data_IF_992431096629
#
_entry.id   IF_992431096629
#
_cell.length_a   1.000
_cell.length_b   1.000
_cell.length_c   1.000
_cell.angle_alpha   90.00
_cell.angle_beta   90.00
_cell.angle_gamma   90.00
#
_symmetry.space_group_name_H-M   'P 1'
#
loop_
_entity.id
_entity.type
_entity.pdbx_description
1 polymer ?
#
# COMPACT_ATOMS: atom_id res chain seq x y z
N UNK A 1 -22.45 18.72 15.20
CA UNK A 1 -23.83 17.95 15.17
C UNK A 1 -22.98 16.58 14.21
N UNK A 2 -23.72 15.43 14.47
CA UNK A 2 -23.33 14.33 13.88
C UNK A 2 -23.78 14.34 12.33
N UNK A 3 -25.19 15.21 11.78
CA UNK A 3 -25.39 15.32 10.89
C UNK A 3 -24.98 16.03 9.79
N UNK A 4 -24.09 17.73 10.50
CA UNK A 4 -23.35 18.45 9.55
C UNK A 4 -22.16 17.40 9.58
N UNK A 5 -21.83 16.99 9.94
CA UNK A 5 -20.25 16.08 9.59
C UNK A 5 -20.73 14.68 8.56
N UNK A 6 -22.00 14.32 8.64
CA UNK A 6 -22.06 13.06 7.28
C UNK A 6 -22.41 14.13 6.29
N UNK A 7 -22.56 15.44 6.14
CA UNK A 7 -23.12 15.95 5.08
C UNK A 7 -21.41 17.06 5.18
N UNK A 8 -20.56 16.93 5.82
CA UNK A 8 -19.33 17.67 4.67
C UNK A 8 -18.76 16.63 4.95
N UNK A 9 -18.57 14.96 4.75
CA UNK A 9 -17.75 13.92 4.28
C UNK A 9 -18.42 13.77 2.85
N UNK A 10 -19.52 13.64 2.69
CA UNK A 10 -20.61 13.43 1.79
C UNK A 10 -19.61 14.92 0.83
N UNK A 11 -19.73 15.61 1.23
CA UNK A 11 -19.36 17.31 0.21
C UNK A 11 -17.52 16.83 0.12
N UNK A 12 -16.76 16.26 0.86
CA UNK A 12 -15.49 15.67 0.64
C UNK A 12 -15.74 14.44 -0.19
N UNK A 13 -16.52 13.22 -0.24
CA UNK A 13 -16.81 12.56 -1.24
C UNK A 13 -16.69 13.31 -2.64
N UNK A 14 -17.79 14.10 -2.95
CA UNK A 14 -18.08 14.75 -4.30
C UNK A 14 -16.52 15.51 -4.50
N UNK A 15 -15.67 16.58 -3.80
CA UNK A 15 -14.70 16.86 -3.89
C UNK A 15 -13.25 16.43 -4.96
N UNK A 16 -13.31 15.40 -3.64
CA UNK A 16 -12.24 14.42 -4.32
C UNK A 16 -12.73 13.38 -5.47
N UNK A 17 -13.93 13.61 -6.01
CA UNK A 17 -14.25 12.47 -7.05
C UNK A 17 -14.69 10.71 -6.40
N UNK A 18 -14.58 10.41 -5.43
CA UNK A 18 -15.09 9.22 -4.65
C UNK A 18 -16.53 9.30 -4.73
N UNK A 19 -17.07 9.93 -4.97
CA UNK A 19 -18.88 9.86 -4.92
C UNK A 19 -19.32 10.62 -6.23
N UNK A 20 -20.12 10.38 -7.18
CA UNK A 20 -20.72 10.77 -7.98
C UNK A 20 -21.79 11.70 -7.99
N UNK A 21 -22.11 13.04 -8.14
CA UNK A 21 -23.25 13.83 -8.09
C UNK A 21 -24.33 12.92 -7.79
N UNK A 22 -24.69 12.26 -8.65
CA UNK A 22 -26.07 11.47 -8.31
C UNK A 22 -26.26 10.27 -7.24
N UNK A 23 -24.75 9.94 -6.77
CA UNK A 23 -24.93 8.98 -5.63
C UNK A 23 -24.73 10.18 -4.09
N UNK A 24 -24.92 11.17 -4.24
CA UNK A 24 -24.83 12.00 -2.94
C UNK A 24 -26.38 11.67 -2.20
N UNK A 25 -27.31 11.20 -2.32
CA UNK A 25 -28.24 11.46 -1.48
C UNK A 25 -28.20 9.47 -1.23
N UNK A 26 -27.65 9.03 -1.84
CA UNK A 26 -27.35 7.11 -1.44
C UNK A 26 -25.99 7.31 -0.62
N UNK A 27 -24.90 8.14 -0.50
CA UNK A 27 -23.93 7.96 0.25
C UNK A 27 -24.57 8.94 1.83
N UNK A 28 -25.71 9.73 1.71
CA UNK A 28 -25.88 10.42 2.87
C UNK A 28 -26.45 9.78 3.90
N UNK A 29 -28.10 8.63 2.71
CA UNK A 29 -28.79 7.80 3.74
C UNK A 29 -27.66 6.46 4.17
N UNK A 30 -26.79 6.17 3.54
CA UNK A 30 -25.81 4.92 3.86
C UNK A 30 -24.80 5.68 4.79
N UNK A 31 -24.82 6.75 5.53
CA UNK A 31 -24.42 7.68 6.80
C UNK A 31 -25.23 7.37 7.59
N UNK A 32 -26.25 7.34 7.49
CA UNK A 32 -27.54 8.30 8.40
C UNK A 32 -27.54 6.61 9.03
N UNK A 33 -27.89 5.50 8.30
CA UNK A 33 -28.24 4.05 8.46
C UNK A 33 -27.21 3.69 9.38
N UNK A 34 -25.44 4.06 9.34
CA UNK A 34 -24.36 3.64 10.01
C UNK A 34 -24.41 4.02 11.28
N UNK A 35 -25.08 5.31 11.65
CA UNK A 35 -24.72 6.22 12.64
C UNK A 35 -26.05 6.41 13.12
N UNK A 36 -27.23 4.89 12.86
CA UNK A 36 -28.45 4.71 13.39
C UNK A 36 -29.31 6.40 13.77
N UNK A 37 -29.28 7.00 12.46
CA UNK A 37 -30.35 8.07 12.65
C UNK A 37 -31.49 7.87 11.17
N UNK A 38 -32.34 8.17 11.72
CA UNK A 38 -33.39 7.78 11.26
C UNK A 38 -34.10 8.54 9.87
N UNK A 39 -33.51 9.80 10.35
CA UNK A 39 -33.76 10.97 8.85
C UNK A 39 -32.37 12.11 8.99
N UNK A 40 -32.18 12.79 8.08
CA UNK A 40 -31.56 13.98 8.02
C UNK A 40 -32.66 15.48 8.12
N UNK A 41 -31.81 15.88 9.67
CA UNK A 41 -32.56 17.55 9.79
C UNK A 41 -32.81 18.25 8.40
N UNK A 42 -33.76 18.93 8.25
CA UNK A 42 -33.82 19.78 7.05
C UNK A 42 -33.08 21.15 7.70
N UNK A 43 -33.28 21.79 8.90
CA UNK A 43 -32.55 23.24 9.13
C UNK A 43 -31.60 22.66 9.24
N UNK A 44 -30.76 21.72 9.97
CA UNK A 44 -29.08 21.37 9.63
C UNK A 44 -28.78 21.32 7.98
N UNK A 45 -29.56 20.52 7.20
CA UNK A 45 -29.02 20.86 5.87
C UNK A 45 -29.36 22.50 4.83
N UNK A 46 -30.51 23.15 5.42
CA UNK A 46 -30.72 24.29 4.79
C UNK A 46 -29.41 25.15 5.44
N UNK A 47 -28.84 25.21 6.63
CA UNK A 47 -27.92 25.52 7.09
C UNK A 47 -26.82 25.33 6.07
N UNK A 48 -26.28 24.07 5.96
CA UNK A 48 -25.45 23.50 5.49
C UNK A 48 -25.06 24.39 4.12
N UNK A 49 -26.36 24.34 3.25
CA UNK A 49 -26.23 24.78 1.65
C UNK A 49 -25.87 26.32 1.75
N UNK A 50 -25.64 26.78 2.70
CA UNK A 50 -25.21 28.20 2.65
C UNK A 50 -23.60 28.45 3.52
N UNK A 51 -23.35 27.52 3.17
CA UNK A 51 -21.49 27.50 3.71
C UNK A 51 -21.08 27.85 2.40
N UNK A 52 -19.85 27.91 2.35
CA UNK A 52 -18.98 28.49 1.48
C UNK A 52 -18.43 26.68 0.73
N UNK A 53 -18.47 26.04 -0.39
CA UNK A 53 -18.43 24.78 -0.94
C UNK A 53 -17.26 24.43 -0.34
N UNK A 54 -16.47 23.37 -0.43
CA UNK A 54 -15.29 23.07 -0.01
C UNK A 54 -14.26 22.46 -1.56
N UNK A 55 -13.58 23.60 -1.28
CA UNK A 55 -12.36 22.91 -2.72
C UNK A 55 -11.19 22.07 -2.26
N UNK A 56 -10.51 21.05 -2.97
CA UNK A 56 -10.24 19.95 -3.20
C UNK A 56 -8.89 20.25 -1.64
N UNK A 57 -8.16 21.45 -1.98
CA UNK A 57 -7.37 21.42 -0.80
C UNK A 57 -8.21 21.58 0.89
N UNK A 58 -9.31 22.41 0.98
CA UNK A 58 -9.99 22.59 2.27
C UNK A 58 -10.76 21.13 2.55
N UNK A 59 -11.38 20.39 1.64
CA UNK A 59 -11.37 19.45 1.99
C UNK A 59 -10.55 17.50 2.37
N UNK A 60 -9.25 17.98 1.66
CA UNK A 60 -8.00 16.89 2.06
C UNK A 60 -7.71 18.06 3.87
N UNK A 61 -7.83 18.55 4.20
CA UNK A 61 -7.70 19.59 5.36
C UNK A 61 -8.36 18.83 6.22
N UNK A 62 -9.90 19.14 6.44
CA UNK A 62 -10.64 18.63 7.13
C UNK A 62 -10.86 17.23 7.61
N UNK A 63 -10.72 16.39 6.45
CA UNK A 63 -10.69 14.89 6.55
C UNK A 63 -10.68 14.57 7.84
N UNK A 64 -9.37 14.98 8.56
CA UNK A 64 -9.09 14.14 10.04
C UNK A 64 -9.98 14.61 11.17
N UNK A 65 -10.52 15.60 11.16
CA UNK A 65 -11.22 16.27 11.92
C UNK A 65 -12.51 16.09 11.70
N UNK A 66 -13.01 15.73 10.45
CA UNK A 66 -14.28 15.16 10.14
C UNK A 66 -14.70 14.06 10.69
N UNK A 67 -14.02 12.89 10.46
CA UNK A 67 -13.59 11.38 10.57
C UNK A 67 -13.34 11.44 12.36
N UNK A 68 -12.35 12.45 12.69
CA UNK A 68 -12.51 12.38 14.87
C UNK A 68 -13.92 12.75 14.96
N UNK A 69 -14.07 13.68 15.04
CA UNK A 69 -15.90 14.40 15.52
C UNK A 69 -16.86 12.76 15.40
N UNK A 70 -16.95 12.95 14.07
CA UNK A 70 -17.67 11.21 13.51
C UNK A 70 -17.40 9.63 14.66
N UNK A 71 -16.00 9.67 14.80
CA UNK A 71 -15.67 8.72 15.64
C UNK A 71 -15.88 8.96 17.03
N UNK A 72 -15.91 10.51 17.61
CA UNK A 72 -16.07 10.34 19.24
C UNK A 72 -17.53 10.51 19.50
N UNK A 73 -18.41 10.97 18.59
CA UNK A 73 -20.27 10.52 18.88
C UNK A 73 -20.26 9.11 18.21
N UNK A 74 -19.47 8.03 17.59
CA UNK A 74 -19.68 6.92 17.36
C UNK A 74 -19.16 6.35 19.06
N UNK A 75 -18.18 6.49 19.73
CA UNK A 75 -17.58 6.42 21.07
C UNK A 75 -18.60 6.70 22.33
N UNK A 76 -19.36 7.80 22.18
CA UNK A 76 -20.01 8.17 23.33
C UNK A 76 -21.92 7.60 22.82
N UNK A 77 -21.98 7.14 21.84
CA UNK A 77 -23.37 6.61 21.35
C UNK A 77 -23.41 4.73 21.51
N UNK A 78 -21.91 4.45 21.74
CA UNK A 78 -21.93 2.90 21.98
C UNK A 78 -21.76 2.09 20.79
N UNK A 79 -21.68 2.81 19.36
CA UNK A 79 -21.49 1.91 17.81
C UNK A 79 -20.35 1.16 18.21
N UNK A 80 -18.89 1.60 18.61
CA UNK A 80 -17.98 0.57 19.11
C UNK A 80 -17.80 0.31 20.38
N UNK A 81 -17.80 -1.17 20.50
CA UNK A 81 -17.46 -1.64 21.45
C UNK A 81 -16.61 -1.29 22.65
N UNK A 82 -15.65 -0.58 22.17
CA UNK A 82 -14.61 0.11 23.02
C UNK A 82 -13.96 1.20 22.48
N UNK A 83 -13.58 2.55 22.84
CA UNK A 83 -13.01 3.16 22.36
C UNK A 83 -10.89 3.45 22.59
N UNK A 84 -11.05 2.21 21.50
CA UNK A 84 -9.38 2.44 21.07
C UNK A 84 -9.07 2.51 20.22
N UNK A 85 -7.99 2.93 19.43
CA UNK A 85 -7.36 2.74 18.50
C UNK A 85 -7.50 1.69 17.36
N UNK A 86 -7.94 0.64 18.17
CA UNK A 86 -7.96 -0.51 17.08
C UNK A 86 -9.07 -0.34 16.86
N UNK A 87 -10.38 -0.18 17.59
CA UNK A 87 -11.83 0.21 17.49
C UNK A 87 -12.33 1.25 16.46
N UNK A 88 -11.40 2.52 16.66
CA UNK A 88 -11.79 3.76 15.95
C UNK A 88 -10.86 3.63 14.59
N UNK A 89 -10.11 2.91 14.41
CA UNK A 89 -9.63 2.44 12.95
C UNK A 89 -10.43 1.41 12.16
N UNK A 90 -11.50 0.85 13.12
CA UNK A 90 -12.51 -0.64 12.03
C UNK A 90 -13.71 0.54 11.54
N UNK A 91 -13.60 1.10 12.40
CA UNK A 91 -15.00 2.20 12.17
C UNK A 91 -14.64 3.38 11.26
N UNK A 92 -14.09 4.06 11.32
CA UNK A 92 -13.03 5.02 10.40
C UNK A 92 -13.40 4.42 9.09
N UNK A 93 -12.37 3.62 8.61
CA UNK A 93 -12.63 2.44 7.72
C UNK A 93 -14.18 2.20 7.30
N UNK A 94 -14.73 1.71 7.90
CA UNK A 94 -16.42 1.14 7.80
C UNK A 94 -16.70 2.86 7.03
N UNK A 95 -16.64 3.65 7.93
CA UNK A 95 -17.47 5.51 7.44
C UNK A 95 -16.68 5.52 5.91
N UNK A 96 -15.49 5.41 6.04
CA UNK A 96 -14.91 5.48 4.82
C UNK A 96 -15.66 4.82 2.93
N UNK A 97 -15.42 3.54 3.61
CA UNK A 97 -16.05 2.69 2.87
C UNK A 97 -17.63 2.93 2.52
N UNK A 98 -18.42 3.86 3.06
CA UNK A 98 -19.56 4.39 2.26
C UNK A 98 -19.18 5.14 0.98
N UNK A 99 -18.38 5.62 0.94
CA UNK A 99 -17.73 6.90 -0.31
C UNK A 99 -17.15 6.16 -1.30
N UNK A 100 -16.75 4.93 -1.12
CA UNK A 100 -15.53 4.13 -1.91
C UNK A 100 -16.35 3.55 -3.22
N UNK A 101 -15.80 3.90 -4.21
CA UNK A 101 -16.50 3.37 -5.49
C UNK A 101 -16.03 1.50 -5.54
N UNK A 102 -17.07 0.99 -5.97
CA UNK A 102 -16.88 -0.37 -6.29
C UNK A 102 -15.53 -0.81 -7.39
N UNK A 103 -14.96 -2.08 -6.81
CA UNK A 103 -13.77 -3.05 -7.44
C UNK A 103 -13.94 -2.75 -8.89
N UNK A 104 -15.14 -3.04 -9.49
CA UNK A 104 -15.50 -3.44 -10.59
C UNK A 104 -15.49 -1.58 -11.44
N UNK A 105 -16.01 -0.75 -10.62
CA UNK A 105 -15.69 1.00 -11.34
C UNK A 105 -14.25 1.71 -11.18
N UNK A 106 -13.41 0.48 -10.30
CA UNK A 106 -12.14 1.09 -9.82
C UNK A 106 -10.88 0.64 -11.05
N UNK A 107 -11.29 -0.53 -11.41
CA UNK A 107 -10.75 -1.52 -12.17
C UNK A 107 -10.96 -0.71 -13.52
N UNK A 108 -12.14 -0.91 -14.23
CA UNK A 108 -12.76 -0.48 -15.58
C UNK A 108 -11.75 1.54 -15.76
N UNK A 109 -11.83 2.13 -14.97
CA UNK A 109 -11.41 3.46 -14.76
C UNK A 109 -9.66 3.35 -14.81
N UNK A 110 -9.10 2.59 -13.95
CA UNK A 110 -7.46 2.10 -14.33
C UNK A 110 -7.31 1.90 -15.36
N UNK A 111 -8.11 0.49 -15.70
CA UNK A 111 -7.63 0.15 -17.31
C UNK A 111 -7.93 1.29 -18.45
N UNK A 112 -9.12 1.99 -18.32
CA UNK A 112 -9.09 2.66 -19.43
C UNK A 112 -7.80 4.22 -19.54
N UNK A 113 -7.43 4.43 -18.36
CA UNK A 113 -6.47 5.36 -17.57
C UNK A 113 -5.00 4.79 -18.57
N UNK A 114 -4.75 3.20 -17.60
CA UNK A 114 -3.55 2.78 -18.57
C UNK A 114 -3.61 2.58 -20.45
N UNK A 115 -4.57 2.64 -20.77
CA UNK A 115 -4.35 2.85 -22.03
C UNK A 115 -3.93 4.00 -22.85
N UNK A 116 -4.01 5.24 -22.07
CA UNK A 116 -3.47 6.38 -22.30
C UNK A 116 -1.43 6.17 -21.87
N UNK A 117 -1.84 6.15 -20.86
CA UNK A 117 -0.12 5.33 -19.96
C UNK A 117 -0.21 5.03 -18.55
N UNK A 118 0.34 4.51 -18.67
CA UNK A 118 0.60 3.56 -17.26
C UNK A 118 0.73 4.58 -15.76
N UNK A 119 1.21 5.68 -16.15
CA UNK A 119 1.45 6.50 -15.27
C UNK A 119 0.17 7.53 -15.01
N UNK A 120 -0.56 7.71 -15.69
CA UNK A 120 -1.73 8.16 -15.81
C UNK A 120 -3.06 7.07 -14.50
N UNK A 121 -2.57 5.96 -15.02
CA UNK A 121 -3.43 5.09 -14.25
C UNK A 121 -2.59 4.69 -12.65
N UNK A 122 -1.37 4.55 -12.46
CA UNK A 122 -0.96 4.86 -11.29
C UNK A 122 -1.07 6.13 -10.57
N UNK A 123 -1.26 7.22 -11.08
CA UNK A 123 -1.68 8.70 -10.40
C UNK A 123 -2.88 8.44 -9.92
N UNK A 124 -3.82 7.94 -10.62
CA UNK A 124 -5.42 8.19 -10.17
C UNK A 124 -5.52 7.25 -9.15
N UNK A 125 -4.97 6.01 -9.18
CA UNK A 125 -4.61 4.85 -8.17
C UNK A 125 -4.34 5.17 -6.65
N UNK A 126 -2.98 5.96 -6.97
CA UNK A 126 -2.70 6.53 -5.61
C UNK A 126 -3.73 7.17 -5.15
N UNK A 127 -4.25 8.77 -5.89
CA UNK A 127 -5.07 9.62 -5.68
C UNK A 127 -6.09 8.48 -4.65
N UNK A 128 -6.69 7.52 -5.44
CA UNK A 128 -8.29 7.16 -4.94
C UNK A 128 -7.37 6.34 -3.75
N UNK A 129 -6.12 6.11 -3.61
CA UNK A 129 -6.19 5.33 -2.12
C UNK A 129 -5.65 6.43 -0.89
N UNK A 130 -5.20 7.20 -1.20
CA UNK A 130 -4.90 8.90 -0.39
C UNK A 130 -6.26 8.93 -0.19
N UNK A 131 -6.95 9.77 -0.85
CA UNK A 131 -8.64 10.30 -0.79
C UNK A 131 -9.76 9.11 0.02
N UNK A 132 -9.53 7.70 0.20
CA UNK A 132 -10.33 6.89 0.63
C UNK A 132 -10.07 6.59 2.12
N UNK A 133 -8.80 7.47 2.34
CA UNK A 133 -8.50 7.68 3.86
C UNK A 133 -7.48 6.24 4.34
N UNK A 134 -7.29 4.96 2.97
CA UNK A 134 -6.39 3.76 3.18
C UNK A 134 -5.03 3.97 3.22
N UNK A 135 -4.87 5.12 2.59
CA UNK A 135 -3.40 6.03 3.09
C UNK A 135 -3.61 7.58 4.35
N UNK A 136 -3.02 6.97 5.14
CA UNK A 136 -4.04 7.85 6.35
C UNK A 136 -2.65 9.24 6.28
N UNK A 137 -2.86 10.08 5.20
CA UNK A 137 -1.78 11.42 5.09
C UNK A 137 -1.29 11.87 6.53
N UNK A 138 -2.38 12.09 7.33
CA UNK A 138 -2.22 12.57 8.74
C UNK A 138 -1.35 12.00 9.63
N UNK A 139 -1.53 10.72 9.37
CA UNK A 139 -0.41 9.62 9.74
C UNK A 139 0.64 9.70 9.72
N UNK A 140 0.97 9.87 8.29
CA UNK A 140 2.10 10.11 7.74
C UNK A 140 3.02 11.20 7.67
N UNK A 141 2.40 12.45 8.33
CA UNK A 141 2.90 13.92 8.16
C UNK A 141 3.73 13.61 9.74
N UNK A 142 3.55 12.54 10.75
CA UNK A 142 4.19 12.49 11.98
C UNK A 142 5.38 11.96 11.84
N UNK A 143 5.63 11.55 10.65
CA UNK A 143 7.17 10.76 10.14
C UNK A 143 7.88 11.90 9.61
N UNK A 144 9.44 11.51 10.68
CA UNK A 144 10.00 12.50 10.46
C UNK A 144 11.46 12.12 9.11
N UNK A 145 11.81 12.73 9.04
CA UNK A 145 12.51 12.45 7.16
C UNK A 145 13.81 13.55 7.10
N UNK A 146 14.87 13.17 6.98
CA UNK A 146 16.09 13.92 6.54
C UNK A 146 17.05 12.91 5.29
N UNK A 147 18.12 14.20 5.23
CA UNK A 147 19.14 13.24 4.24
C UNK A 147 20.43 13.00 5.33
N UNK A 148 21.47 12.06 4.60
CA UNK A 148 22.52 11.85 5.41
C UNK A 148 23.38 11.50 4.52
N UNK A 149 24.58 12.59 4.47
CA UNK A 149 25.53 12.26 3.36
C UNK A 149 26.44 11.19 3.83
N UNK A 150 27.32 10.24 3.09
CA UNK A 150 27.89 9.13 3.48
C UNK A 150 28.81 8.90 2.40
N UNK A 151 30.32 8.43 2.54
CA UNK A 151 30.62 7.75 1.53
C UNK A 151 30.12 6.62 0.08
N UNK A 152 28.71 6.42 0.50
CA UNK A 152 28.43 5.59 -0.33
C UNK A 152 27.05 6.74 -0.95
N UNK A 153 27.31 8.07 -0.93
CA UNK A 153 26.54 9.04 -1.31
C UNK A 153 25.32 9.46 -0.54
N UNK A 154 24.77 9.90 -0.67
CA UNK A 154 23.31 11.02 0.22
C UNK A 154 22.06 9.82 0.60
N UNK A 155 22.08 9.34 1.68
CA UNK A 155 21.03 8.38 2.13
C UNK A 155 19.44 9.12 2.54
N UNK A 156 18.63 8.68 2.74
CA UNK A 156 17.09 9.28 3.24
C UNK A 156 17.04 8.44 4.17
N UNK A 157 16.67 9.47 5.65
CA UNK A 157 16.64 8.39 6.80
C UNK A 157 15.18 8.92 7.26
N UNK A 158 14.83 7.94 7.45
CA UNK A 158 13.32 8.24 7.82
C UNK A 158 12.85 7.22 9.46
N UNK A 159 12.31 7.97 10.27
CA UNK A 159 11.59 7.47 11.53
C UNK A 159 9.98 7.35 11.28
N UNK A 160 10.12 5.99 11.37
CA UNK A 160 8.09 6.28 10.76
C UNK A 160 6.99 6.00 12.35
N UNK A 161 6.83 7.01 12.30
CA UNK A 161 5.83 6.99 13.31
C UNK A 161 3.72 7.46 13.18
N UNK A 162 4.07 7.02 11.99
CA UNK A 162 3.16 6.57 11.26
C UNK A 162 2.30 5.50 11.56
N UNK A 163 2.79 4.07 12.42
CA UNK A 163 2.47 3.01 12.53
C UNK A 163 1.71 3.40 13.99
N UNK A 164 0.98 2.99 14.28
CA UNK A 164 -0.05 3.06 15.78
C UNK A 164 0.81 2.22 16.56
N UNK A 165 0.91 2.57 17.82
CA UNK A 165 1.18 2.04 18.98
C UNK A 165 0.03 0.95 19.19
N UNK A 166 0.43 -0.45 19.40
CA UNK A 166 -0.58 -1.15 19.98
C UNK A 166 -0.94 -1.04 21.32
N UNK A 167 -2.00 -0.59 21.49
CA UNK A 167 -2.54 -0.73 22.85
C UNK A 167 -2.25 -2.10 23.71
N UNK A 168 -2.16 -1.86 24.78
CA UNK A 168 -2.07 -3.36 25.37
C UNK A 168 -3.80 -4.08 26.08
N UNK A 169 -4.62 -3.19 25.39
CA UNK A 169 -5.55 -3.93 25.96
C UNK A 169 -5.94 -4.23 24.48
N UNK A 170 -5.81 -3.81 23.51
CA UNK A 170 -6.02 -4.42 21.96
C UNK A 170 -5.04 -5.41 21.69
N UNK A 171 -3.99 -5.79 22.19
CA UNK A 171 -2.78 -6.88 22.15
C UNK A 171 -3.93 -7.71 23.29
N UNK A 172 -4.73 -7.60 24.18
CA UNK A 172 -4.59 -8.79 25.11
C UNK A 172 -6.32 -9.38 24.53
N UNK A 173 -6.94 -8.36 23.99
CA UNK A 173 -7.98 -8.54 23.40
C UNK A 173 -8.28 -9.37 22.00
N UNK A 174 -6.94 -8.82 21.20
CA UNK A 174 -6.35 -9.84 19.57
C UNK A 174 -6.19 -11.21 20.31
N UNK A 175 -5.46 -11.80 21.23
CA UNK A 175 -5.02 -12.95 22.06
C UNK A 175 -6.05 -13.70 21.81
N UNK A 176 -7.38 -13.46 23.21
CA UNK A 176 -8.46 -14.45 22.90
C UNK A 176 -10.04 -14.04 22.02
N UNK A 177 -9.88 -13.25 20.86
CA UNK A 177 -10.14 -13.14 19.53
C UNK A 177 -10.06 -14.76 18.96
N UNK A 178 -11.32 -15.36 19.00
CA UNK A 178 -11.25 -16.14 17.61
C UNK A 178 -10.40 -15.80 16.64
N UNK A 179 -10.12 -17.31 16.39
CA UNK A 179 -8.46 -17.10 14.84
C UNK A 179 -9.88 -17.35 14.12
N UNK A 180 -9.36 -16.58 12.88
CA UNK A 180 -10.07 -17.07 11.80
C UNK A 180 -9.21 -16.83 10.95
N UNK A 181 -9.35 -18.04 9.60
CA UNK A 181 -8.24 -18.46 8.40
C UNK A 181 -9.09 -17.31 7.45
N UNK A 182 -9.60 -16.06 7.28
CA UNK A 182 -10.44 -15.58 6.39
C UNK A 182 -10.10 -13.78 6.71
N UNK A 183 -9.48 -13.33 6.10
CA UNK A 183 -8.32 -13.32 5.15
C UNK A 183 -7.30 -14.27 5.68
N UNK A 184 -6.24 -15.30 5.24
CA UNK A 184 -5.43 -16.24 5.09
C UNK A 184 -4.43 -15.41 6.21
N UNK A 185 -3.70 -13.81 5.23
CA UNK A 185 -2.83 -12.85 5.40
C UNK A 185 -3.70 -11.45 5.01
N UNK A 186 -2.51 -10.85 5.47
CA UNK A 186 -2.45 -9.30 5.20
C UNK A 186 -2.72 -8.85 3.96
N UNK A 187 -2.07 -9.90 3.05
CA UNK A 187 -1.93 -9.74 1.58
C UNK A 187 -3.38 -10.50 0.90
N UNK A 188 -3.98 -11.41 1.08
CA UNK A 188 -4.64 -11.94 0.43
C UNK A 188 -5.74 -11.05 -0.15
N UNK A 189 -6.12 -11.52 -1.38
CA UNK A 189 -7.66 -10.33 -1.87
C UNK A 189 -8.80 -10.17 -1.46
N UNK A 190 -8.59 -11.49 -0.23
CA UNK A 190 -10.29 -11.66 0.72
C UNK A 190 -9.82 -10.43 1.74
N UNK A 191 -9.00 -9.66 1.30
CA UNK A 191 -8.85 -8.28 2.34
C UNK A 191 -9.99 -7.02 1.70
N UNK A 192 -9.90 -7.10 0.12
CA UNK A 192 -10.89 -5.88 -0.58
C UNK A 192 -12.22 -6.13 0.45
N UNK A 193 -12.49 -5.03 0.76
CA UNK A 193 -14.29 -4.97 1.61
C UNK A 193 -14.27 -5.28 2.20
N UNK A 194 -13.13 -5.60 3.19
CA UNK A 194 -13.43 -6.90 4.23
C UNK A 194 -13.54 -5.85 5.40
N UNK A 195 -14.36 -5.89 6.64
CA UNK A 195 -14.71 -5.23 7.72
C UNK A 195 -13.24 -5.65 8.58
N UNK A 196 -12.68 -6.47 8.95
CA UNK A 196 -12.22 -6.30 9.95
C UNK A 196 -12.55 -6.89 10.89
N UNK A 197 -11.48 -7.11 11.96
CA UNK A 197 -11.52 -7.26 13.31
C UNK A 197 -10.14 -7.25 14.23
N UNK A 198 -10.69 -7.24 15.73
CA UNK A 198 -9.57 -6.75 17.01
C UNK A 198 -8.44 -7.27 16.19
N UNK A 199 -7.79 -8.35 15.81
CA UNK A 199 -6.82 -9.30 15.44
C UNK A 199 -6.58 -8.90 13.78
N UNK A 200 -7.65 -8.38 12.95
CA UNK A 200 -7.31 -8.17 11.54
C UNK A 200 -7.55 -7.00 10.87
N UNK A 201 -6.92 -6.10 10.34
CA UNK A 201 -6.90 -4.94 10.10
C UNK A 201 -8.40 -4.33 9.21
N UNK A 202 -8.98 -3.89 9.09
CA UNK A 202 -10.41 -3.25 8.75
C UNK A 202 -10.13 -2.55 6.96
N UNK A 203 -10.68 -3.42 6.02
CA UNK A 203 -10.20 -2.60 3.80
C UNK A 203 -11.26 -2.82 3.40
N UNK A 204 -12.12 -2.40 3.98
CA UNK A 204 -13.57 -1.67 3.62
C UNK A 204 -13.03 -0.34 2.37
N UNK A 205 -12.52 0.42 2.86
CA UNK A 205 -11.80 1.43 1.50
C UNK A 205 -10.73 1.51 0.85
N UNK A 206 -10.31 0.13 0.56
CA UNK A 206 -9.50 -1.04 0.01
C UNK A 206 -9.52 -1.41 -1.39
N UNK A 207 -8.58 -0.60 -2.24
CA UNK A 207 -9.48 -1.65 -3.50
C UNK A 207 -7.75 -2.28 -4.33
N UNK A 208 -7.75 -3.26 -5.01
CA UNK A 208 -7.10 -3.67 -5.58
C UNK A 208 -6.86 -3.86 -7.19
N UNK A 209 -6.19 -3.79 -8.06
CA UNK A 209 -6.25 -3.91 -9.33
C UNK A 209 -5.46 -5.52 -9.86
N UNK A 210 -6.08 -6.02 -10.80
CA UNK A 210 -5.39 -7.30 -11.11
C UNK A 210 -4.27 -6.92 -12.32
N UNK A 211 -3.21 -7.22 -12.14
CA UNK A 211 -2.06 -7.51 -13.31
C UNK A 211 -2.13 -8.83 -13.72
N UNK A 212 -1.06 -9.17 -14.90
CA UNK A 212 -1.00 -10.54 -14.85
C UNK A 212 0.52 -10.02 -14.53
N UNK A 213 1.35 -11.00 -14.51
CA UNK A 213 2.62 -11.16 -14.03
C UNK A 213 3.18 -13.02 -14.45
N UNK A 214 3.82 -13.01 -15.42
CA UNK A 214 4.48 -14.48 -15.46
C UNK A 214 3.06 -15.28 -15.58
N UNK A 215 2.42 -14.95 -16.91
CA UNK A 215 1.27 -15.60 -17.43
C UNK A 215 0.61 -16.10 -15.86
N UNK A 216 0.52 -16.02 -14.81
CA UNK A 216 -0.64 -15.92 -13.82
C UNK A 216 -1.19 -14.77 -13.19
N UNK A 217 -2.12 -14.93 -11.92
CA UNK A 217 -2.80 -13.85 -11.86
C UNK A 217 -2.30 -13.26 -10.93
N UNK A 218 -2.11 -11.92 -10.58
CA UNK A 218 -1.59 -11.55 -9.49
C UNK A 218 -2.15 -9.91 -9.36
N UNK A 219 -2.33 -9.47 -7.93
CA UNK A 219 -2.78 -8.16 -8.24
C UNK A 219 -1.67 -6.58 -7.35
N UNK A 220 -1.99 -6.06 -7.79
CA UNK A 220 -1.32 -4.42 -7.14
C UNK A 220 -2.20 -3.48 -6.59
N UNK A 221 -1.08 -3.05 -5.31
CA UNK A 221 -1.91 -2.36 -4.36
C UNK A 221 -1.19 -1.41 -3.81
N UNK A 222 -1.54 -0.12 -3.07
CA UNK A 222 -0.54 0.75 -2.66
C UNK A 222 -0.12 0.39 -0.93
N UNK A 223 0.40 0.58 -0.47
CA UNK A 223 0.88 0.31 0.92
C UNK A 223 -0.05 1.36 1.97
N UNK A 224 0.06 0.93 2.98
CA UNK A 224 -0.78 2.18 3.80
C UNK A 224 0.29 2.97 4.64
N UNK A 225 1.40 1.90 4.72
CA UNK A 225 2.64 2.68 5.04
C UNK A 225 3.87 3.02 4.07
N UNK A 226 4.09 4.17 4.07
CA UNK A 226 4.67 4.66 2.59
C UNK A 226 6.11 5.43 3.38
N UNK A 227 7.14 4.31 3.37
CA UNK A 227 8.21 4.39 3.13
C UNK A 227 9.14 4.99 2.62
N UNK A 228 8.24 5.87 1.32
CA UNK A 228 9.01 5.75 0.06
C UNK A 228 7.70 6.39 -0.81
N UNK A 229 8.22 6.95 -1.96
CA UNK A 229 6.72 7.64 -2.57
C UNK A 229 6.11 6.10 -3.22
N UNK A 230 4.93 6.78 -3.23
CA UNK A 230 4.03 5.68 -4.06
C UNK A 230 4.03 4.23 -3.71
N UNK A 231 4.86 3.56 -2.23
CA UNK A 231 4.97 2.70 -1.88
C UNK A 231 4.07 1.44 -2.38
N UNK A 232 4.29 0.83 -3.53
CA UNK A 232 3.21 -0.36 -3.71
C UNK A 232 3.83 -1.67 -3.18
N UNK A 233 2.67 -2.64 -3.25
CA UNK A 233 2.76 -4.08 -3.32
C UNK A 233 2.41 -5.18 -4.05
N UNK A 234 3.29 -5.72 -4.92
CA UNK A 234 2.40 -7.02 -6.18
C UNK A 234 2.44 -7.98 -5.48
N UNK A 235 1.34 -8.86 -5.11
CA UNK A 235 0.40 -9.86 -4.91
C UNK A 235 0.30 -10.89 -5.45
N UNK A 236 0.66 -12.13 -5.02
CA UNK A 236 0.09 -13.38 -5.93
C UNK A 236 -1.90 -13.20 -5.87
N UNK A 237 -2.23 -14.02 -6.50
CA UNK A 237 -3.78 -13.67 -6.38
C UNK A 237 -3.85 -15.45 -5.69
N UNK A 238 -3.09 -16.45 -5.26
CA UNK A 238 -3.20 -17.43 -5.02
C UNK A 238 -1.98 -17.37 -3.22
N UNK A 239 -2.78 -17.72 -2.52
CA UNK A 239 -1.94 -17.59 -1.06
C UNK A 239 -0.66 -19.04 -0.58
N UNK A 240 -0.14 -18.96 -2.03
CA UNK A 240 1.39 -19.19 -1.95
C UNK A 240 2.50 -18.87 -1.18
N UNK A 241 3.25 -19.80 -0.67
CA UNK A 241 4.51 -19.09 0.29
C UNK A 241 5.92 -18.49 -1.32
N UNK A 242 6.40 -17.46 -0.69
CA UNK A 242 7.62 -16.88 -1.92
C UNK A 242 8.48 -17.90 -1.36
N UNK A 243 9.07 -17.62 -3.04
CA UNK A 243 10.29 -18.69 -3.05
C UNK A 243 11.08 -17.98 -4.18
N UNK A 244 12.21 -17.83 -4.16
CA UNK A 244 13.34 -16.75 -4.57
C UNK A 244 14.18 -17.68 -5.46
N UNK A 245 13.40 -17.53 -7.27
CA UNK A 245 14.24 -18.40 -7.78
C UNK A 245 14.16 -17.86 -9.46
N UNK A 246 14.54 -19.17 -10.42
CA UNK A 246 14.67 -18.13 -11.72
C UNK A 246 13.23 -17.25 -12.62
N UNK A 247 12.02 -18.15 -11.94
CA UNK A 247 10.81 -17.30 -11.98
C UNK A 247 10.79 -15.76 -11.84
N UNK A 248 11.29 -15.79 -10.65
CA UNK A 248 11.12 -14.36 -9.67
C UNK A 248 11.96 -14.07 -10.18
N UNK A 249 12.90 -13.37 -11.22
CA UNK A 249 13.81 -12.42 -12.13
C UNK A 249 12.12 -12.25 -12.91
N UNK A 250 12.30 -12.90 -13.39
CA UNK A 250 11.07 -12.78 -14.69
C UNK A 250 9.64 -11.84 -14.29
N UNK A 251 9.14 -12.23 -13.00
CA UNK A 251 8.23 -11.75 -12.75
C UNK A 251 8.34 -10.48 -12.22
N UNK A 252 9.78 -9.56 -11.62
CA UNK A 252 10.28 -8.52 -11.49
C UNK A 252 10.00 -7.66 -12.71
N UNK A 253 10.82 -8.36 -13.84
CA UNK A 253 11.23 -7.75 -15.36
C UNK A 253 9.69 -7.11 -15.76
N UNK A 254 8.68 -8.43 -15.57
CA UNK A 254 7.45 -8.17 -16.20
C UNK A 254 6.79 -7.38 -15.70
N UNK A 255 6.92 -6.96 -14.09
CA UNK A 255 6.06 -5.67 -13.68
C UNK A 255 6.72 -4.52 -14.17
N UNK A 256 7.94 -4.12 -14.28
CA UNK A 256 8.37 -3.03 -14.52
C UNK A 256 8.62 -2.69 -15.87
N UNK A 257 7.88 -3.73 -16.53
CA UNK A 257 7.55 -3.66 -18.44
C UNK A 257 6.27 -2.57 -18.42
N UNK A 258 5.53 -3.11 -17.71
CA UNK A 258 4.30 -3.02 -17.20
C UNK A 258 4.19 -1.71 -16.61
N UNK A 259 4.75 -1.36 -15.66
CA UNK A 259 4.99 0.26 -15.00
C UNK A 259 6.44 0.92 -15.07
N UNK A 260 7.40 0.85 -15.83
CA UNK A 260 8.64 1.64 -16.54
C UNK A 260 8.79 2.92 -15.68
N UNK A 261 7.74 3.35 -15.09
CA UNK A 261 8.26 4.93 -13.80
C UNK A 261 8.79 4.10 -12.64
N UNK A 262 8.12 2.85 -12.43
CA UNK A 262 8.20 2.29 -11.30
C UNK A 262 9.63 1.26 -11.05
N UNK A 263 10.01 1.55 -9.84
CA UNK A 263 10.95 -0.14 -9.56
C UNK A 263 9.95 -0.86 -8.38
N UNK A 264 10.59 -1.95 -8.91
CA UNK A 264 10.18 -3.58 -7.67
C UNK A 264 11.32 -4.57 -7.42
N UNK A 265 11.14 -5.20 -6.11
CA UNK A 265 11.78 -5.57 -5.18
C UNK A 265 11.29 -6.53 -4.50
N UNK A 266 12.06 -8.02 -4.32
CA UNK A 266 11.75 -9.04 -3.64
C UNK A 266 12.36 -8.92 -2.46
N UNK A 267 12.00 -9.46 -1.29
CA UNK A 267 12.08 -9.38 0.29
C UNK A 267 12.84 -10.69 -0.14
N UNK A 268 14.09 -11.32 0.75
CA UNK A 268 14.57 -12.48 0.49
C UNK A 268 13.23 -13.91 1.49
N UNK A 269 13.53 -14.72 0.78
CA UNK A 269 12.55 -16.30 1.14
C UNK A 269 13.36 -16.70 2.59
N UNK A 270 13.96 -16.27 3.07
CA UNK A 270 14.74 -16.50 4.45
C UNK A 270 14.29 -15.90 5.89
N UNK A 271 12.98 -16.38 6.70
CA UNK A 271 12.99 -15.57 8.11
C UNK A 271 14.07 -15.01 8.58
N UNK A 272 15.30 -15.44 8.90
CA UNK A 272 15.81 -14.88 9.45
C UNK A 272 16.55 -13.65 8.99
N UNK A 273 16.27 -12.58 7.86
CA UNK A 273 16.53 -11.67 7.03
C UNK A 273 15.66 -10.83 7.37
N UNK A 274 14.93 -10.82 8.36
CA UNK A 274 13.59 -10.18 8.31
C UNK A 274 12.63 -9.72 7.29
N UNK A 275 12.70 -11.03 6.33
CA UNK A 275 11.42 -10.51 5.08
C UNK A 275 10.09 -11.11 5.80
N UNK A 276 8.83 -9.66 5.72
CA UNK A 276 7.62 -10.17 6.56
C UNK A 276 6.69 -11.00 5.04
N UNK A 277 5.84 -11.47 5.94
CA UNK A 277 4.37 -12.11 4.92
C UNK A 277 5.22 -13.20 4.09
N UNK A 278 6.05 -13.81 4.36
CA UNK A 278 7.11 -14.71 3.71
C UNK A 278 6.24 -16.09 3.27
N UNK A 279 4.57 -16.06 4.03
CA UNK A 279 3.75 -17.35 3.22
C UNK A 279 2.92 -16.62 2.56
N UNK A 280 2.70 -15.74 1.67
CA UNK A 280 2.58 -15.09 0.29
C UNK A 280 3.40 -14.26 -0.53
N UNK A 281 3.57 -15.33 -1.50
CA UNK A 281 4.64 -14.73 -3.05
C UNK A 281 4.09 -13.27 -3.15
N UNK A 282 4.79 -12.15 -2.98
CA UNK A 282 4.54 -10.34 -3.28
C UNK A 282 5.98 -10.40 -3.54
N UNK A 283 5.85 -9.05 -4.05
CA UNK A 283 7.00 -8.25 -4.46
C UNK A 283 6.36 -6.69 -3.50
N UNK A 284 7.50 -5.78 -3.73
CA UNK A 284 7.24 -4.21 -2.87
C UNK A 284 7.99 -3.42 -4.20
N UNK A 285 7.12 -2.51 -4.49
CA UNK A 285 7.65 -1.13 -5.50
C UNK A 285 7.24 -0.38 -5.33
N UNK A 286 7.62 1.14 -6.21
CA UNK A 286 7.21 2.43 -6.04
C UNK A 286 7.85 3.34 -6.71
N UNK A 287 7.66 4.69 -6.97
CA UNK A 287 8.00 5.69 -7.67
C UNK A 287 9.29 5.94 -7.09
N UNK A 288 10.15 5.89 -7.02
CA UNK A 288 11.37 6.33 -6.34
C UNK A 288 12.81 5.66 -6.88
N UNK A 289 14.03 6.03 -6.65
CA UNK A 289 15.06 5.98 -6.92
C UNK A 289 16.04 5.79 -6.05
N UNK A 290 16.48 4.42 -5.27
CA UNK A 290 17.48 4.47 -3.95
C UNK A 290 18.95 5.12 -4.52
N UNK A 291 19.74 5.26 -3.30
CA UNK A 291 20.92 5.97 -3.40
C UNK A 291 21.20 4.30 -4.13
N UNK A 292 21.10 3.18 -4.05
CA UNK A 292 22.06 2.31 -4.14
C UNK A 292 22.00 2.33 -5.75
N UNK A 293 20.90 2.35 -5.81
CA UNK A 293 20.33 2.55 -7.99
C UNK A 293 21.74 3.61 -8.33
N UNK A 294 21.77 4.56 -8.08
CA UNK A 294 23.08 5.90 -7.84
C UNK A 294 24.40 5.78 -7.94
N UNK A 295 24.39 4.94 -6.65
CA UNK A 295 25.59 4.48 -6.90
C UNK A 295 26.54 3.88 -7.94
N UNK A 296 28.12 4.43 -7.59
CA UNK A 296 29.07 4.00 -8.67
C UNK A 296 29.57 2.48 -8.64
N UNK A 297 29.61 2.09 -9.25
CA UNK A 297 30.18 0.46 -9.85
C UNK A 297 31.60 0.98 -9.31
N UNK A 298 32.68 -0.10 -8.40
CA UNK A 298 33.52 0.22 -8.32
C UNK A 298 34.72 -1.00 -8.67
N UNK A 299 33.80 -2.06 -9.01
CA UNK A 299 34.75 -3.24 -10.10
C UNK A 299 33.59 -3.70 -10.99
N UNK A 300 34.38 -3.58 -12.38
CA UNK A 300 33.61 -3.92 -13.47
C UNK A 300 33.58 -5.89 -13.26
N UNK A 301 32.99 -6.17 -13.73
CA UNK A 301 32.60 -8.07 -13.71
C UNK A 301 32.49 -8.26 -15.25
N UNK A 302 32.62 -9.17 -15.66
CA UNK A 302 32.36 -10.08 -17.14
C UNK A 302 31.92 -11.47 -16.83
N UNK A 303 31.08 -12.19 -16.88
CA UNK A 303 30.63 -13.61 -16.77
C UNK A 303 30.96 -14.19 -18.10
N UNK A 304 31.43 -15.12 -18.08
CA UNK A 304 31.63 -15.89 -19.30
C UNK A 304 30.28 -16.46 -19.80
N UNK A 305 30.47 -16.30 -20.98
CA UNK A 305 28.98 -16.13 -21.94
C UNK A 305 27.66 -15.50 -21.60
N UNK A 306 28.05 -14.46 -20.87
CA UNK A 306 27.43 -13.03 -20.73
C UNK A 306 28.04 -12.19 -21.06
N UNK A 307 28.44 -11.85 -22.27
CA UNK A 307 29.64 -10.51 -22.30
C UNK A 307 28.48 -9.89 -23.00
N UNK A 308 27.30 -9.94 -23.56
CA UNK A 308 26.76 -9.05 -23.58
C UNK A 308 25.88 -7.97 -22.48
N UNK A 309 26.71 -8.36 -21.57
CA UNK A 309 25.74 -7.89 -20.30
C UNK A 309 26.44 -7.10 -19.41
N UNK A 310 26.22 -5.69 -19.02
CA UNK A 310 27.21 -5.03 -18.08
C UNK A 310 27.42 -5.45 -16.64
N UNK A 311 28.00 -5.48 -16.23
CA UNK A 311 27.96 -6.18 -14.83
C UNK A 311 28.76 -5.72 -13.87
N UNK A 312 28.91 -5.30 -12.78
CA UNK A 312 29.45 -4.97 -12.25
C UNK A 312 29.50 -5.03 -9.86
N UNK A 313 30.23 -4.95 -9.26
CA UNK A 313 30.05 -4.59 -7.73
C UNK A 313 29.67 -3.11 -7.79
N UNK A 314 28.64 -2.61 -7.10
CA UNK A 314 28.11 -1.92 -6.64
C UNK A 314 29.18 -1.36 -5.31
N UNK A 315 29.71 0.14 -5.25
CA UNK A 315 30.13 0.54 -4.12
C UNK A 315 28.86 0.73 -2.98
N UNK A 316 28.84 0.08 -2.35
CA UNK A 316 27.43 -0.11 -1.12
C UNK A 316 27.65 -0.93 0.11
N UNK A 317 27.33 -0.46 1.29
CA UNK A 317 27.44 -1.14 2.77
C UNK A 317 27.68 -3.02 2.26
N UNK A 318 26.28 -3.24 1.41
CA UNK A 318 26.07 -4.47 1.29
C UNK A 318 26.97 -5.02 -0.01
N UNK A 319 27.21 -6.36 0.30
CA UNK A 319 27.15 -6.97 -1.26
C UNK A 319 26.36 -7.07 -2.69
N UNK A 320 26.58 -6.21 -3.69
CA UNK A 320 25.76 -5.16 -4.68
C UNK A 320 26.18 -5.76 -5.91
N UNK A 321 25.81 -6.81 -7.00
CA UNK A 321 26.21 -6.93 -8.30
C UNK A 321 24.85 -5.94 -8.90
N UNK A 322 25.38 -5.38 -9.47
CA UNK A 322 24.17 -4.25 -10.50
C UNK A 322 24.81 -5.11 -12.18
N UNK A 323 23.52 -5.68 -12.87
CA UNK A 323 23.53 -6.25 -13.90
C UNK A 323 23.01 -5.52 -15.45
N UNK A 324 23.05 -5.26 -16.13
CA UNK A 324 21.94 -4.28 -17.25
C UNK A 324 22.41 -4.99 -18.93
N UNK A 325 21.29 -5.20 -19.44
CA UNK A 325 21.19 -5.73 -20.72
C UNK A 325 19.98 -4.89 -21.37
N UNK A 326 19.93 -4.87 -22.85
CA UNK A 326 18.75 -4.66 -23.60
C UNK A 326 17.20 -6.13 -23.56
N UNK A 327 18.14 -7.14 -23.43
CA UNK A 327 17.25 -8.45 -23.24
C UNK A 327 16.86 -8.73 -21.96
N UNK A 328 15.80 -8.69 -21.55
CA UNK A 328 15.41 -9.20 -19.99
C UNK A 328 15.74 -10.84 -20.36
N UNK A 329 15.72 -12.02 -20.67
CA UNK A 329 16.09 -13.25 -20.69
C UNK A 329 17.19 -13.13 -20.36
N UNK A 330 18.59 -12.35 -21.29
CA UNK A 330 19.91 -12.30 -20.74
C UNK A 330 20.17 -12.04 -19.17
N UNK A 331 18.87 -11.31 -18.50
CA UNK A 331 19.25 -10.81 -17.16
C UNK A 331 18.84 -12.04 -16.62
N UNK A 332 17.26 -12.12 -16.77
CA UNK A 332 17.19 -13.69 -15.92
C UNK A 332 17.95 -14.51 -15.73
N UNK A 333 18.34 -15.13 -17.27
CA UNK A 333 19.48 -16.37 -16.93
C UNK A 333 20.61 -15.80 -16.65
N UNK A 334 21.32 -14.80 -15.96
CA UNK A 334 22.64 -14.27 -15.10
C UNK A 334 22.16 -14.09 -14.19
N UNK A 335 20.74 -13.34 -14.00
CA UNK A 335 20.56 -13.74 -12.44
C UNK A 335 20.59 -14.76 -11.61
N UNK A 336 20.04 -15.62 -12.36
CA UNK A 336 19.54 -17.01 -11.78
C UNK A 336 20.84 -17.73 -11.44
N UNK A 337 21.87 -17.54 -12.35
CA UNK A 337 22.91 -18.18 -12.49
C UNK A 337 23.69 -17.94 -11.55
N UNK A 338 23.59 -16.28 -11.05
CA UNK A 338 24.00 -15.55 -9.76
C UNK A 338 23.87 -16.56 -9.14
N UNK A 339 22.34 -16.41 -8.48
CA UNK A 339 21.85 -16.75 -7.10
C UNK A 339 22.00 -18.68 -6.94
N UNK A 340 22.19 -19.39 -8.20
CA UNK A 340 22.72 -20.71 -8.08
C UNK A 340 24.25 -21.17 -7.03
N UNK A 341 24.78 -20.09 -7.86
CA UNK A 341 26.32 -20.27 -7.44
C UNK A 341 26.35 -19.38 -6.02
N UNK A 342 25.53 -19.00 -5.08
CA UNK A 342 25.50 -18.00 -4.09
C UNK A 342 25.30 -19.23 -3.55
N UNK A 343 24.05 -19.56 -3.49
CA UNK A 343 23.44 -20.96 -2.36
C UNK A 343 24.18 -21.80 -2.53
N UNK A 344 25.39 -22.42 -3.32
CA UNK A 344 25.84 -23.23 -3.07
C UNK A 344 27.33 -22.41 -2.38
N UNK A 345 27.34 -21.35 -2.51
CA UNK A 345 28.85 -21.00 -1.78
C UNK A 345 29.01 -20.75 -0.34
N UNK A 346 30.28 -21.72 -0.39
CA UNK A 346 31.03 -21.58 1.43
C UNK A 346 32.20 -20.96 1.70
N UNK A 347 32.22 -20.26 2.48
CA UNK A 347 33.97 -19.47 2.98
C UNK A 347 33.64 -19.26 4.39
N UNK A 348 34.37 -20.12 5.42
CA UNK A 348 34.38 -20.62 6.53
C UNK A 348 35.12 -19.36 7.04
N UNK A 349 35.84 -18.54 6.38
CA UNK A 349 36.56 -17.50 7.52
C UNK A 349 35.70 -16.26 7.20
N UNK A 350 35.27 -16.07 6.16
CA UNK A 350 33.97 -14.96 6.06
C UNK A 350 32.58 -15.19 6.84
N UNK A 351 32.71 -16.95 7.66
CA UNK A 351 31.30 -17.10 7.78
C UNK A 351 30.03 -17.21 7.00
N UNK A 352 30.09 -17.65 5.93
CA UNK A 352 29.63 -17.62 4.69
C UNK A 352 29.02 -19.62 4.69
N UNK A 353 28.37 -20.08 4.77
CA UNK A 353 27.83 -21.32 5.15
C UNK A 353 26.80 -21.47 3.74
N UNK A 354 26.99 -22.32 2.71
CA UNK A 354 25.79 -23.10 1.81
C UNK A 354 24.58 -23.81 2.76
#
# INVERSE_FOLDING_TARGET
MIQERILELTEYGLVTGLVEPEDRRFTINRLLELFHLDELDDEVAAAYAKRTPMTQESAEAALEDILNEMLDYAAEDGLMPEDTVTYRDLFDTKIMGMLVPRPSEVIKKFQALYQISPKEATDYFYKLSRDTNYIRRYRIKKDQKWTADTEFGTLDITINLSKPEKDPKAIAAAKLAKQSGYPKCLLCKENEGYAGRVNHPARQNHRIIPVTINHSDWFFQYSPYVYYNEHCIVFNAEHTPMKIEKATFGKLLDFVEQFPHYFVGSNADLPIVGGSILSHDHFQGGHYEFAMAKAPVEKELVFKGFEDVKAGIVKWPMSVIRISAPQKERLIELADKILLAWRGYTDEDAFIFA
#
